data_IF_970245706879
#
_entry.id   IF_970245706879
#
_cell.length_a   1.000
_cell.length_b   1.000
_cell.length_c   1.000
_cell.angle_alpha   90.00
_cell.angle_beta   90.00
_cell.angle_gamma   90.00
#
_symmetry.space_group_name_H-M   'P 1'
#
loop_
_entity.id
_entity.type
_entity.pdbx_description
1 polymer ?
#
# COMPACT_ATOMS: atom_id res chain seq x y z
N UNK A 1 34.74 -74.20 34.81
CA UNK A 1 34.61 -72.86 34.44
C UNK A 1 33.38 -72.79 34.87
N UNK A 2 32.52 -72.04 35.28
CA UNK A 2 31.13 -71.42 35.22
C UNK A 2 29.97 -71.77 34.12
N UNK A 3 29.41 -72.61 34.67
CA UNK A 3 28.01 -72.56 34.53
C UNK A 3 27.21 -71.59 33.55
N UNK A 4 25.92 -71.14 33.43
CA UNK A 4 24.67 -71.77 33.81
C UNK A 4 23.77 -72.35 32.23
N UNK A 5 23.26 -73.43 32.74
CA UNK A 5 21.65 -72.37 32.94
C UNK A 5 21.00 -72.47 31.87
N UNK A 6 19.97 -72.73 31.54
CA UNK A 6 17.90 -73.37 31.75
C UNK A 6 17.62 -74.52 30.98
N UNK A 7 16.88 -75.44 32.20
CA UNK A 7 15.67 -75.59 32.23
C UNK A 7 14.89 -76.03 31.46
N UNK A 8 14.43 -77.61 30.77
CA UNK A 8 13.31 -78.02 29.77
C UNK A 8 11.64 -77.17 30.21
N UNK A 9 11.38 -77.42 29.47
CA UNK A 9 10.01 -77.97 28.59
C UNK A 9 9.09 -78.78 29.93
N UNK A 10 7.68 -77.70 29.83
CA UNK A 10 6.59 -78.14 30.49
C UNK A 10 5.12 -78.41 29.68
N UNK A 11 5.31 -79.55 29.25
CA UNK A 11 4.32 -80.39 28.91
C UNK A 11 3.03 -79.55 28.76
N UNK A 12 1.25 -80.34 27.82
CA UNK A 12 0.18 -80.68 27.95
C UNK A 12 -0.54 -79.76 27.29
N UNK A 13 -0.98 -80.35 25.90
CA UNK A 13 -2.20 -80.40 25.36
C UNK A 13 -3.06 -81.19 26.51
N UNK A 14 -4.63 -80.97 26.33
CA UNK A 14 -4.90 -81.35 25.03
C UNK A 14 -6.79 -80.65 25.47
N UNK A 15 -7.74 -80.18 24.27
CA UNK A 15 -8.87 -80.34 23.79
C UNK A 15 -9.69 -79.90 23.98
N UNK A 16 -10.66 -79.08 23.07
CA UNK A 16 -12.26 -78.91 22.89
C UNK A 16 -13.05 -77.96 23.79
N UNK A 17 -13.89 -76.50 23.10
CA UNK A 17 -14.64 -77.06 22.46
C UNK A 17 -14.94 -75.78 21.62
N UNK A 18 -15.68 -75.78 20.28
CA UNK A 18 -16.22 -74.77 18.82
C UNK A 18 -17.34 -74.15 20.24
N UNK A 19 -17.22 -72.87 20.07
CA UNK A 19 -18.63 -71.94 19.41
C UNK A 19 -17.84 -70.42 18.57
N UNK A 20 -18.26 -71.10 17.06
CA UNK A 20 -18.60 -69.78 16.46
C UNK A 20 -18.98 -68.36 16.51
N UNK A 21 -19.41 -67.32 17.11
CA UNK A 21 -19.88 -66.12 17.07
C UNK A 21 -18.88 -65.08 16.15
N UNK A 22 -19.27 -65.56 14.69
CA UNK A 22 -18.72 -64.62 13.74
C UNK A 22 -19.86 -63.33 13.49
N UNK A 23 -20.04 -62.79 13.98
CA UNK A 23 -21.07 -61.47 13.53
C UNK A 23 -21.35 -61.11 12.31
N UNK A 24 -22.28 -61.35 11.73
CA UNK A 24 -23.21 -61.86 10.50
C UNK A 24 -22.80 -60.57 9.55
N UNK A 25 -22.68 -58.60 10.22
CA UNK A 25 -22.22 -57.66 9.34
C UNK A 25 -20.70 -58.03 8.82
N UNK A 26 -19.34 -58.09 9.23
CA UNK A 26 -18.51 -58.91 8.79
C UNK A 26 -18.43 -59.78 7.27
N UNK A 27 -19.39 -60.48 7.07
CA UNK A 27 -19.34 -61.53 5.89
C UNK A 27 -19.83 -60.76 4.87
N UNK A 28 -20.80 -59.92 4.92
CA UNK A 28 -20.98 -58.99 3.64
C UNK A 28 -20.33 -57.48 3.53
N UNK A 29 -19.61 -56.68 4.42
CA UNK A 29 -18.47 -56.18 4.03
C UNK A 29 -17.58 -56.45 3.46
N UNK A 30 -16.86 -57.27 3.22
CA UNK A 30 -15.67 -58.08 2.52
C UNK A 30 -16.00 -58.53 1.11
N UNK A 31 -16.78 -58.71 0.66
CA UNK A 31 -17.12 -58.91 -1.08
C UNK A 31 -17.08 -57.05 -1.46
N UNK A 32 -17.87 -56.64 -0.67
CA UNK A 32 -18.40 -55.24 -1.23
C UNK A 32 -16.49 -54.30 -1.51
N UNK A 33 -16.05 -54.58 -0.02
CA UNK A 33 -14.67 -53.73 -0.37
C UNK A 33 -13.81 -54.42 -0.90
N UNK A 34 -13.53 -55.46 -1.67
CA UNK A 34 -12.96 -56.56 -2.53
C UNK A 34 -13.17 -56.09 -4.14
N UNK A 35 -14.67 -56.10 -4.35
CA UNK A 35 -15.30 -54.54 -5.39
C UNK A 35 -14.53 -53.85 -5.64
N UNK A 36 -14.74 -52.59 -4.95
CA UNK A 36 -14.12 -51.29 -4.54
C UNK A 36 -13.19 -51.44 -4.86
N UNK A 37 -11.82 -51.86 -4.03
CA UNK A 37 -10.61 -52.23 -4.53
C UNK A 37 -9.97 -52.38 -5.96
N UNK A 38 -10.74 -53.27 -6.16
CA UNK A 38 -10.43 -53.76 -8.04
C UNK A 38 -11.17 -52.21 -8.83
N UNK A 39 -12.13 -51.85 -8.30
CA UNK A 39 -12.38 -50.96 -9.81
C UNK A 39 -11.78 -49.81 -9.02
N UNK A 40 -11.31 -49.39 -8.00
CA UNK A 40 -10.06 -48.42 -7.92
C UNK A 40 -8.98 -48.39 -8.19
N UNK A 41 -8.32 -49.81 -8.38
CA UNK A 41 -6.85 -50.25 -8.90
C UNK A 41 -7.11 -50.67 -10.27
N UNK A 42 -8.17 -50.15 -11.06
CA UNK A 42 -8.63 -49.96 -12.64
C UNK A 42 -8.51 -48.38 -12.66
N UNK A 43 -9.36 -47.97 -11.84
CA UNK A 43 -9.33 -46.29 -12.18
C UNK A 43 -7.94 -45.97 -11.85
N UNK A 44 -7.55 -45.94 -11.10
CA UNK A 44 -5.49 -45.67 -10.69
C UNK A 44 -4.88 -45.88 -11.95
N UNK A 45 -4.95 -46.87 -12.87
CA UNK A 45 -4.31 -47.11 -13.81
C UNK A 45 -4.78 -46.17 -15.09
N UNK A 46 -6.02 -46.29 -15.35
CA UNK A 46 -6.66 -45.40 -16.35
C UNK A 46 -6.49 -44.09 -16.35
N UNK A 47 -6.36 -43.58 -14.92
CA UNK A 47 -6.37 -42.18 -14.55
C UNK A 47 -5.38 -41.23 -15.67
N UNK A 48 -5.26 -40.15 -15.79
CA UNK A 48 -4.31 -39.50 -16.37
C UNK A 48 -3.12 -38.69 -15.56
N UNK A 49 -3.41 -39.03 -13.95
CA UNK A 49 -3.20 -38.30 -13.24
C UNK A 49 -1.69 -38.69 -13.12
N UNK A 50 -0.63 -37.81 -13.49
CA UNK A 50 0.68 -38.62 -13.09
C UNK A 50 1.14 -39.14 -12.13
N UNK A 51 1.59 -40.18 -12.03
CA UNK A 51 2.78 -40.39 -10.59
C UNK A 51 1.60 -41.61 -9.96
N UNK A 52 0.36 -41.67 -10.46
CA UNK A 52 -0.82 -42.56 -9.65
C UNK A 52 -0.67 -44.17 -10.03
N UNK A 53 -0.53 -44.33 -11.39
CA UNK A 53 -0.05 -45.23 -12.05
C UNK A 53 0.95 -46.12 -11.71
N UNK A 54 1.61 -45.22 -11.09
CA UNK A 54 2.96 -45.99 -10.87
C UNK A 54 3.35 -46.07 -9.09
N UNK A 55 2.07 -45.87 -8.68
CA UNK A 55 2.08 -46.21 -6.67
C UNK A 55 1.38 -47.64 -7.24
N UNK A 56 0.54 -47.83 -8.17
CA UNK A 56 -0.23 -48.88 -8.25
C UNK A 56 0.26 -50.38 -8.77
N UNK A 57 0.89 -49.92 -9.67
CA UNK A 57 2.02 -50.99 -10.22
C UNK A 57 3.28 -51.58 -9.77
N UNK A 58 4.19 -50.80 -8.52
CA UNK A 58 4.98 -51.15 -7.81
C UNK A 58 5.13 -52.23 -7.23
N UNK A 59 5.81 -53.13 -7.37
CA UNK A 59 6.16 -54.77 -7.07
C UNK A 59 6.66 -54.84 -5.66
N UNK A 60 7.06 -53.41 -5.08
CA UNK A 60 7.49 -53.85 -3.48
C UNK A 60 7.01 -52.41 -3.05
N UNK A 61 6.55 -52.83 -1.65
CA UNK A 61 5.90 -52.06 -1.00
C UNK A 61 6.82 -50.21 -0.42
N UNK A 62 7.88 -50.62 -0.11
CA UNK A 62 9.17 -49.30 -0.18
C UNK A 62 9.00 -48.48 -1.02
N UNK A 63 9.16 -49.07 -2.75
CA UNK A 63 8.76 -48.13 -3.78
C UNK A 63 7.63 -47.82 -4.11
N UNK A 64 6.29 -48.14 -3.25
CA UNK A 64 4.89 -47.73 -3.73
C UNK A 64 4.70 -46.32 -2.45
N UNK A 65 5.60 -46.75 -1.47
CA UNK A 65 5.43 -45.83 -0.44
C UNK A 65 6.20 -44.90 -0.80
N UNK A 66 7.41 -44.52 -1.32
CA UNK A 66 8.29 -43.61 -2.09
C UNK A 66 7.71 -42.48 -3.28
N UNK A 67 6.74 -43.69 -3.88
CA UNK A 67 5.61 -42.57 -5.68
C UNK A 67 5.01 -42.53 -4.57
N UNK A 68 3.79 -42.58 -3.78
CA UNK A 68 2.92 -42.16 -3.07
C UNK A 68 3.26 -40.59 -2.28
N UNK A 69 4.67 -40.23 -1.33
CA UNK A 69 4.90 -39.75 -0.84
C UNK A 69 5.10 -38.51 -1.70
N UNK A 70 5.79 -39.23 -3.13
CA UNK A 70 6.34 -37.90 -3.88
C UNK A 70 4.70 -37.42 -4.67
N UNK A 71 3.90 -38.35 -4.62
CA UNK A 71 2.49 -37.53 -5.44
C UNK A 71 1.76 -36.46 -4.37
N UNK A 72 1.83 -37.19 -3.25
CA UNK A 72 1.71 -36.24 -2.06
C UNK A 72 2.04 -34.65 -1.80
N UNK A 73 3.49 -35.15 -1.88
CA UNK A 73 4.10 -33.75 -1.47
C UNK A 73 3.76 -32.80 -2.65
N UNK A 74 3.84 -33.38 -4.32
CA UNK A 74 3.32 -32.22 -5.22
C UNK A 74 1.99 -32.06 -4.94
N UNK A 75 1.08 -32.96 -4.73
CA UNK A 75 -0.28 -32.05 -4.52
C UNK A 75 -0.43 -31.23 -3.58
N UNK A 76 0.19 -31.26 -2.52
CA UNK A 76 0.32 -30.23 -1.29
C UNK A 76 1.01 -28.53 -1.92
N UNK A 77 2.52 -29.21 -2.80
CA UNK A 77 2.81 -27.99 -2.92
C UNK A 77 2.18 -27.14 -4.23
N UNK A 78 1.24 -28.17 -5.29
CA UNK A 78 0.29 -26.92 -6.14
C UNK A 78 -0.92 -26.49 -5.15
N UNK A 79 -1.29 -27.16 -4.35
CA UNK A 79 -2.52 -26.43 -3.83
C UNK A 79 -1.70 -24.85 -2.70
N UNK A 80 -0.90 -25.39 -2.13
CA UNK A 80 -0.08 -23.88 -1.55
C UNK A 80 0.15 -22.94 -2.34
N UNK A 81 1.01 -23.21 -4.08
CA UNK A 81 0.97 -22.31 -5.10
C UNK A 81 -0.13 -21.90 -5.10
N UNK A 82 -1.47 -22.82 -5.55
CA UNK A 82 -2.66 -21.87 -6.06
C UNK A 82 -2.89 -20.91 -4.97
N UNK A 83 -3.29 -21.57 -3.76
CA UNK A 83 -3.36 -20.38 -2.55
C UNK A 83 -2.56 -19.21 -2.95
N UNK A 84 -1.15 -19.04 -2.81
CA UNK A 84 -0.24 -17.83 -3.32
C UNK A 84 -0.90 -17.35 -4.59
N UNK A 85 -1.09 -17.70 -5.69
CA UNK A 85 -1.71 -16.96 -6.55
C UNK A 85 -2.97 -16.50 -6.81
N UNK A 86 -3.82 -17.35 -5.56
CA UNK A 86 -5.53 -16.71 -5.43
C UNK A 86 -4.95 -15.25 -4.40
N UNK A 87 -4.27 -15.52 -3.68
CA UNK A 87 -3.94 -14.05 -2.63
C UNK A 87 -3.51 -13.17 -3.32
N UNK A 88 -2.42 -13.14 -4.47
CA UNK A 88 -2.01 -12.18 -4.94
C UNK A 88 -3.19 -11.52 -6.08
N UNK A 89 -3.87 -12.35 -6.52
CA UNK A 89 -4.80 -11.86 -7.69
C UNK A 89 -5.87 -11.20 -6.94
N UNK A 90 -6.28 -11.86 -5.79
CA UNK A 90 -7.42 -10.73 -5.24
C UNK A 90 -6.82 -9.48 -4.11
N UNK A 91 -5.69 -9.46 -4.38
CA UNK A 91 -4.81 -8.26 -3.81
C UNK A 91 -4.56 -7.26 -5.11
N UNK A 92 -5.29 -7.24 -6.57
CA UNK A 92 -5.37 -6.84 -7.02
C UNK A 92 -4.13 -5.24 -7.11
N UNK A 93 -3.10 -6.20 -7.35
CA UNK A 93 -2.03 -5.40 -7.17
C UNK A 93 -1.84 -5.02 -9.01
N UNK A 94 -2.19 -3.52 -9.53
CA UNK A 94 -2.38 -2.95 -10.33
C UNK A 94 -0.52 -2.33 -11.12
N UNK A 95 -0.16 -2.83 -11.84
CA UNK A 95 1.08 -2.10 -12.44
C UNK A 95 1.07 -1.10 -13.30
N UNK A 96 0.99 0.14 -13.08
CA UNK A 96 1.16 1.24 -14.08
C UNK A 96 2.43 1.42 -14.72
N UNK A 97 2.77 0.95 -16.05
CA UNK A 97 4.16 1.28 -16.69
C UNK A 97 3.65 3.06 -17.02
N UNK A 98 4.80 3.44 -16.66
CA UNK A 98 4.91 4.98 -17.40
C UNK A 98 4.99 4.61 -18.57
N UNK A 99 4.00 5.49 -19.49
CA UNK A 99 4.09 5.82 -20.83
C UNK A 99 4.02 6.81 -20.93
N UNK A 100 5.42 7.74 -21.39
CA UNK A 100 5.75 8.68 -22.04
C UNK A 100 5.30 9.30 -23.16
N UNK A 101 4.23 9.68 -23.53
CA UNK A 101 2.88 9.97 -24.70
C UNK A 101 3.63 11.33 -25.00
N UNK A 102 4.52 11.74 -25.95
CA UNK A 102 5.08 12.22 -26.40
C UNK A 102 4.38 13.72 -27.13
N UNK A 103 3.70 13.01 -27.88
CA UNK A 103 2.42 13.92 -29.31
C UNK A 103 1.34 14.14 -28.47
N UNK A 104 0.79 14.08 -27.60
CA UNK A 104 -0.28 14.52 -27.27
C UNK A 104 -0.27 15.94 -26.59
N UNK A 105 -0.90 16.89 -27.23
CA UNK A 105 -1.44 18.12 -26.75
C UNK A 105 -1.88 18.38 -25.66
N UNK A 106 -0.98 18.46 -24.75
CA UNK A 106 -1.38 18.81 -23.46
C UNK A 106 -2.07 20.71 -23.32
N UNK A 107 -3.16 20.87 -22.69
CA UNK A 107 -3.02 22.01 -21.88
C UNK A 107 -2.01 22.48 -21.31
N UNK A 108 -2.09 23.80 -21.96
CA UNK A 108 -1.13 24.82 -20.99
C UNK A 108 -1.77 24.78 -19.73
N UNK A 109 -1.08 25.17 -18.20
CA UNK A 109 -1.08 24.67 -16.97
C UNK A 109 -1.51 26.39 -16.55
N UNK A 110 -2.21 26.30 -15.70
CA UNK A 110 -2.84 27.44 -14.75
C UNK A 110 -1.04 27.41 -14.16
N UNK A 111 -0.52 28.54 -14.50
CA UNK A 111 0.28 29.27 -13.93
C UNK A 111 0.01 29.97 -12.56
N UNK A 112 0.62 30.16 -11.50
CA UNK A 112 0.13 30.55 -10.24
C UNK A 112 1.33 31.20 -9.53
N UNK A 113 1.36 32.86 -9.35
CA UNK A 113 1.84 33.39 -9.35
C UNK A 113 2.21 34.16 -7.94
N UNK A 114 2.99 34.09 -6.91
CA UNK A 114 3.09 34.50 -5.55
C UNK A 114 4.37 35.43 -5.52
N UNK A 115 4.08 36.69 -5.01
CA UNK A 115 4.94 37.52 -4.52
C UNK A 115 5.46 37.45 -3.03
N UNK A 116 6.75 37.08 -3.02
CA UNK A 116 6.87 37.06 -1.73
C UNK A 116 7.59 37.83 -0.85
N UNK A 117 7.13 39.71 -1.13
CA UNK A 117 7.04 40.16 -0.18
C UNK A 117 5.39 40.89 -0.04
N UNK A 118 4.71 40.09 1.41
CA UNK A 118 3.05 40.24 1.55
C UNK A 118 2.51 41.53 1.49
N UNK A 119 3.38 42.56 1.36
CA UNK A 119 2.71 43.71 0.88
C UNK A 119 3.08 44.66 0.29
N UNK A 120 2.60 45.57 -0.71
CA UNK A 120 2.51 46.43 -1.81
C UNK A 120 3.71 47.70 -1.30
N UNK A 121 4.48 48.39 -1.88
CA UNK A 121 5.24 49.80 -1.23
C UNK A 121 3.82 50.32 -0.88
N UNK A 122 2.96 51.02 -1.71
CA UNK A 122 1.48 52.17 -1.60
C UNK A 122 1.10 51.49 0.15
N UNK A 123 1.26 50.03 0.52
CA UNK A 123 0.48 49.61 1.63
C UNK A 123 1.02 50.44 2.48
N UNK A 124 2.06 50.72 3.32
CA UNK A 124 2.77 51.25 3.97
C UNK A 124 2.05 52.99 4.56
N UNK A 125 1.67 53.32 2.76
CA UNK A 125 0.86 54.58 3.34
C UNK A 125 -0.51 54.82 3.46
N UNK A 126 -1.39 53.58 2.94
CA UNK A 126 -2.63 53.10 3.46
C UNK A 126 -2.72 52.99 4.74
N UNK A 127 -1.55 52.19 5.26
CA UNK A 127 -1.39 51.83 6.92
C UNK A 127 -1.46 53.55 7.52
N UNK A 128 -0.81 54.11 7.13
CA UNK A 128 -0.61 55.43 7.94
C UNK A 128 -1.82 56.53 7.82
N UNK A 129 -2.01 56.73 6.43
CA UNK A 129 -3.93 57.33 6.35
C UNK A 129 -4.73 56.92 7.13
N UNK A 130 -4.47 55.32 7.52
CA UNK A 130 -5.88 54.80 7.81
C UNK A 130 -6.23 54.58 9.37
N UNK A 131 -4.31 55.48 9.92
CA UNK A 131 -3.86 54.91 11.28
C UNK A 131 -3.67 53.73 12.07
N UNK A 132 -3.32 52.66 11.09
CA UNK A 132 -2.92 51.26 11.18
C UNK A 132 -1.69 51.04 11.65
N UNK A 133 -1.19 49.95 12.48
CA UNK A 133 0.34 49.86 13.12
C UNK A 133 0.56 49.34 11.96
N UNK A 134 1.60 49.14 11.49
CA UNK A 134 2.02 48.06 10.95
C UNK A 134 2.20 46.94 11.07
N UNK A 135 2.39 45.88 10.64
CA UNK A 135 2.47 44.20 10.74
C UNK A 135 3.58 43.74 12.03
N UNK A 136 4.85 44.84 12.01
CA UNK A 136 5.86 44.81 13.08
C UNK A 136 5.35 45.26 14.28
N UNK A 137 4.45 46.25 14.30
CA UNK A 137 4.08 47.07 15.58
C UNK A 137 3.45 46.24 15.82
N UNK A 138 2.24 45.67 15.29
CA UNK A 138 1.14 44.89 15.55
C UNK A 138 1.89 43.56 16.60
N UNK A 139 2.77 42.71 15.67
CA UNK A 139 3.52 41.68 16.58
C UNK A 139 3.91 42.02 17.48
N UNK A 140 4.58 43.35 18.13
CA UNK A 140 5.57 43.46 18.85
C UNK A 140 4.07 43.77 20.46
N UNK A 141 3.00 44.19 20.08
CA UNK A 141 1.94 44.80 20.97
C UNK A 141 1.42 43.70 21.01
N UNK A 142 0.98 42.81 20.51
CA UNK A 142 0.66 41.85 20.88
C UNK A 142 1.50 40.61 21.94
N UNK A 143 2.99 40.69 21.44
CA UNK A 143 3.85 40.23 22.01
C UNK A 143 4.40 40.37 23.17
N UNK A 144 4.20 41.68 23.46
CA UNK A 144 4.51 42.22 24.69
C UNK A 144 2.91 42.58 25.35
N UNK A 145 1.74 42.13 25.22
CA UNK A 145 0.82 41.98 26.11
C UNK A 145 0.11 40.54 26.29
N UNK A 146 1.09 39.64 25.59
CA UNK A 146 1.03 37.93 25.58
C UNK A 146 2.01 37.52 26.95
N UNK A 147 3.13 38.44 27.31
CA UNK A 147 4.18 38.54 27.67
C UNK A 147 3.50 38.92 29.14
N UNK A 148 3.00 39.90 29.24
CA UNK A 148 2.25 40.46 30.77
C UNK A 148 1.11 39.21 31.01
N UNK A 149 0.34 38.94 29.92
CA UNK A 149 -0.92 37.84 30.41
C UNK A 149 -0.24 36.68 30.72
N UNK A 150 0.39 36.37 30.40
CA UNK A 150 1.29 34.65 30.33
C UNK A 150 2.04 34.72 30.41
N UNK A 151 3.45 34.78 30.12
CA UNK A 151 4.36 34.50 30.14
C UNK A 151 4.83 34.80 31.59
N UNK A 152 4.34 36.33 32.15
CA UNK A 152 5.14 36.71 33.77
C UNK A 152 4.54 36.35 34.84
N UNK A 153 3.18 35.16 34.35
CA UNK A 153 2.13 34.09 35.29
C UNK A 153 2.85 32.78 35.44
N UNK A 154 4.07 32.44 34.25
CA UNK A 154 4.42 31.21 34.53
C UNK A 154 3.33 30.38 33.29
N UNK A 155 2.10 30.60 32.72
CA UNK A 155 1.72 29.96 31.83
C UNK A 155 2.39 30.02 30.22
N UNK A 156 3.23 29.31 30.17
CA UNK A 156 4.00 29.48 29.01
C UNK A 156 3.34 29.00 27.98
N UNK A 157 2.00 27.86 28.27
CA UNK A 157 1.84 27.32 27.11
C UNK A 157 0.80 28.22 26.38
N UNK A 158 -0.14 28.89 27.13
CA UNK A 158 -1.08 30.19 26.57
C UNK A 158 -0.25 31.17 25.76
N UNK A 159 0.64 31.77 26.34
CA UNK A 159 2.13 32.15 25.66
C UNK A 159 2.64 31.81 24.20
N UNK A 160 2.74 30.75 24.23
CA UNK A 160 3.44 29.97 23.22
C UNK A 160 2.12 30.11 22.26
N UNK A 161 1.24 29.48 22.82
CA UNK A 161 0.06 29.31 21.43
C UNK A 161 -0.70 31.00 21.03
N UNK A 162 -0.54 32.02 21.67
CA UNK A 162 -0.76 33.26 21.14
C UNK A 162 0.39 33.89 20.52
N UNK A 163 1.31 33.93 20.75
CA UNK A 163 2.67 34.14 20.16
C UNK A 163 2.40 33.21 18.95
N UNK A 164 2.08 32.21 18.51
CA UNK A 164 2.23 31.41 17.08
C UNK A 164 1.68 32.22 16.12
N UNK A 165 0.28 32.55 16.61
CA UNK A 165 -1.23 32.88 15.73
C UNK A 165 -0.46 34.57 15.48
N UNK A 166 0.87 34.95 15.92
CA UNK A 166 1.30 36.29 15.64
C UNK A 166 2.25 36.25 13.94
N UNK A 167 0.91 36.08 13.22
CA UNK A 167 1.83 35.80 11.30
C UNK A 167 1.23 36.94 10.91
N UNK A 168 1.36 37.35 9.76
CA UNK A 168 1.19 38.32 8.61
C UNK A 168 -0.51 37.24 8.44
N UNK A 169 -0.58 36.60 8.36
CA UNK A 169 -2.09 36.17 8.01
C UNK A 169 -3.09 36.11 9.38
N UNK A 170 -2.48 36.43 10.75
CA UNK A 170 -3.52 36.92 11.89
C UNK A 170 -3.21 38.37 11.85
N UNK A 171 -1.88 39.19 10.91
CA UNK A 171 -2.73 40.85 10.76
C UNK A 171 -3.56 40.77 10.11
N UNK A 172 -3.34 40.30 8.97
CA UNK A 172 -4.58 40.77 7.74
C UNK A 172 -5.74 40.15 8.43
N UNK A 173 -5.74 39.42 8.86
CA UNK A 173 -7.69 39.08 9.87
C UNK A 173 -7.91 39.82 10.50
N UNK A 174 -6.96 40.98 11.21
CA UNK A 174 -7.28 41.58 12.46
C UNK A 174 -7.77 42.74 11.87
N UNK A 175 -7.84 43.10 10.31
CA UNK A 175 -8.19 43.95 9.42
C UNK A 175 -9.07 44.41 9.05
N UNK A 176 -9.65 45.45 8.95
CA UNK A 176 -11.31 45.64 7.82
C UNK A 176 -11.07 45.12 6.43
N UNK A 177 -12.44 44.71 5.80
CA UNK A 177 -12.06 44.08 4.88
C UNK A 177 -11.88 44.83 3.63
N UNK A 178 -12.20 46.37 3.59
CA UNK A 178 -12.40 47.40 3.12
C UNK A 178 -10.74 47.65 2.74
N UNK A 179 -9.76 47.50 3.51
CA UNK A 179 -8.12 48.42 4.09
C UNK A 179 -7.48 46.89 3.65
N UNK A 180 -8.01 45.62 4.00
CA UNK A 180 -7.15 44.15 3.65
C UNK A 180 -7.01 44.05 2.27
N UNK A 181 -8.09 44.32 1.20
CA UNK A 181 -8.08 44.16 -0.16
C UNK A 181 -7.18 45.29 -0.87
N UNK A 182 -6.92 46.47 -0.60
CA UNK A 182 -5.69 47.31 -0.65
C UNK A 182 -4.18 47.28 -0.52
N UNK A 183 -3.99 46.30 0.09
CA UNK A 183 -2.41 46.03 0.77
C UNK A 183 -2.18 45.31 -0.33
N UNK A 184 -2.49 44.61 -1.01
CA UNK A 184 -1.68 43.72 -1.77
C UNK A 184 -1.48 43.89 -3.32
N UNK A 185 -0.12 43.47 -3.63
CA UNK A 185 0.07 44.08 -5.07
C UNK A 185 -0.89 43.91 -5.76
N UNK A 186 -0.55 44.70 -6.93
CA UNK A 186 -1.17 44.93 -8.02
C UNK A 186 -0.14 44.07 -9.59
N UNK A 187 -1.11 43.45 -10.59
CA UNK A 187 -0.67 42.87 -11.76
C UNK A 187 0.55 43.54 -12.21
N UNK A 188 0.38 44.32 -12.48
CA UNK A 188 1.30 45.51 -12.93
C UNK A 188 2.51 45.61 -12.15
N UNK A 189 2.73 45.49 -11.25
CA UNK A 189 3.59 45.72 -10.01
C UNK A 189 4.32 44.12 -9.67
N UNK A 190 3.83 43.50 -10.37
CA UNK A 190 4.19 41.79 -9.78
C UNK A 190 4.65 41.24 -11.51
N UNK A 191 3.93 41.47 -12.16
CA UNK A 191 4.47 41.23 -13.58
C UNK A 191 5.15 41.95 -14.37
N UNK A 192 6.50 41.82 -14.66
CA UNK A 192 7.30 42.74 -15.31
C UNK A 192 7.29 42.87 -16.74
N UNK A 193 7.63 41.46 -17.24
CA UNK A 193 7.54 41.00 -18.67
C UNK A 193 6.92 39.68 -19.09
N UNK A 194 6.11 40.21 -19.51
CA UNK A 194 4.88 39.29 -20.72
C UNK A 194 5.76 39.52 -22.36
N UNK A 195 6.77 37.85 -22.46
CA UNK A 195 7.06 37.82 -23.86
C UNK A 195 5.77 36.70 -24.09
N UNK A 196 5.77 37.00 -25.85
CA UNK A 196 5.13 35.74 -26.60
C UNK A 196 5.76 35.65 -27.99
N UNK A 197 6.79 34.33 -28.01
CA UNK A 197 7.17 33.79 -28.70
C UNK A 197 6.38 33.34 -29.79
N UNK A 198 6.08 33.52 -30.97
CA UNK A 198 5.45 33.05 -32.18
C UNK A 198 6.18 31.96 -32.81
N UNK A 199 6.59 30.20 -32.28
CA UNK A 199 7.26 29.70 -33.41
C UNK A 199 6.79 29.00 -34.78
N UNK A 200 7.22 30.26 -35.48
CA UNK A 200 6.86 29.23 -36.77
C UNK A 200 7.90 28.59 -36.79
N UNK A 201 7.44 27.39 -37.01
CA UNK A 201 7.97 25.94 -37.44
C UNK A 201 9.26 26.31 -38.18
N UNK A 202 10.28 26.73 -38.19
CA UNK A 202 11.55 26.30 -38.95
C UNK A 202 12.60 26.32 -38.67
N UNK A 203 13.25 26.51 -37.37
CA UNK A 203 14.27 25.61 -36.46
C UNK A 203 14.26 25.76 -35.17
N UNK A 204 14.51 24.37 -34.52
CA UNK A 204 14.34 23.89 -33.53
C UNK A 204 15.86 24.50 -33.17
N UNK A 205 16.22 25.82 -32.41
CA UNK A 205 18.16 25.71 -31.57
C UNK A 205 17.68 27.27 -30.80
N UNK A 206 17.48 26.88 -29.22
CA UNK A 206 18.03 28.02 -28.54
C UNK A 206 16.48 28.59 -27.87
N UNK A 207 15.94 28.01 -26.82
CA UNK A 207 15.83 28.83 -25.67
C UNK A 207 16.06 28.15 -24.61
N UNK A 208 16.85 28.43 -23.74
CA UNK A 208 16.50 27.95 -21.95
C UNK A 208 16.36 29.36 -21.98
N UNK A 209 15.15 29.61 -21.25
CA UNK A 209 14.85 30.75 -20.30
C UNK A 209 12.99 29.98 -19.82
N UNK A 210 13.04 29.81 -18.43
CA UNK A 210 12.15 29.30 -17.65
C UNK A 210 11.61 30.87 -17.32
N UNK A 211 10.56 31.47 -18.05
CA UNK A 211 9.43 31.69 -17.44
C UNK A 211 8.88 32.84 -18.39
N UNK A 212 8.31 32.22 -19.93
CA UNK A 212 7.43 33.07 -20.50
C UNK A 212 6.04 32.98 -20.30
N UNK A 213 5.29 33.70 -20.08
CA UNK A 213 4.22 34.03 -19.31
C UNK A 213 3.16 34.02 -20.75
N UNK A 214 2.85 32.79 -21.28
CA UNK A 214 1.69 33.14 -22.24
C UNK A 214 0.72 32.46 -22.15
N UNK A 215 -0.63 32.82 -21.54
CA UNK A 215 -2.01 32.92 -22.25
C UNK A 215 -2.78 33.83 -22.14
N UNK A 216 -2.66 34.69 -22.78
CA UNK A 216 -4.13 35.85 -23.29
C UNK A 216 -3.78 37.01 -22.39
N UNK A 217 -3.00 38.47 -22.42
CA UNK A 217 -3.52 39.84 -22.98
C UNK A 217 -4.70 39.24 -23.55
N UNK A 218 -5.90 39.10 -22.96
CA UNK A 218 -7.17 39.37 -23.58
C UNK A 218 -7.63 40.73 -23.17
N UNK A 219 -7.91 41.62 -24.03
CA UNK A 219 -8.14 43.03 -24.33
C UNK A 219 -9.02 43.40 -22.92
N UNK A 220 -8.67 43.64 -21.66
CA UNK A 220 -9.09 45.54 -21.36
C UNK A 220 -8.27 46.62 -21.23
#
# INVERSE_FOLDING_TARGET
>A
MSLPHIRVEEEVQPIQYEESHTNPTNRQIKPIRTKIKKELILFCQTTTIRGVTRVVNARSKSFQIVWASSVLFLFIGLFICMFFLTRQYLEYHVIHPPQVLRDTPSPFPSITLCNLRPLASEATKVLEESRIKTPRKFAMDVNSFAAEAFYHKGDVHSYQLITSAISMGGYLESLPPEIRLQLGHHMNQTIIHCMYYHTDSANEDLVNEILVVTQGCHDT
#
